data_IF_394644473835
#
_entry.id   IF_394644473835
#
_cell.length_a   1.000
_cell.length_b   1.000
_cell.length_c   1.000
_cell.angle_alpha   90.00
_cell.angle_beta   90.00
_cell.angle_gamma   90.00
#
_symmetry.space_group_name_H-M   'P 1'
#
loop_
_entity.id
_entity.type
_entity.pdbx_description
1 polymer ?
#
# COMPACT_ATOMS: atom_id res chain seq x y z
N UNK A 1 23.22 15.52 10.44
CA UNK A 1 21.74 14.85 10.92
C UNK A 1 21.52 13.40 10.93
N UNK A 2 21.58 12.68 10.03
CA UNK A 2 21.52 11.22 9.19
C UNK A 2 21.89 10.29 9.73
N UNK A 3 23.21 10.54 10.43
CA UNK A 3 23.75 9.71 11.98
C UNK A 3 23.40 9.76 13.28
N UNK A 4 22.63 11.42 13.89
CA UNK A 4 22.01 11.25 14.69
C UNK A 4 20.77 10.73 14.85
N UNK A 5 20.03 10.94 13.99
CA UNK A 5 18.70 10.09 13.97
C UNK A 5 18.49 8.58 13.68
N UNK A 6 19.93 8.28 13.07
CA UNK A 6 20.08 6.51 13.31
C UNK A 6 20.12 6.36 14.48
N UNK A 7 21.24 7.02 15.27
CA UNK A 7 21.41 6.69 16.65
C UNK A 7 20.54 7.15 18.16
N UNK A 8 19.76 7.87 17.94
CA UNK A 8 18.86 8.62 18.40
C UNK A 8 17.70 8.10 18.37
N UNK A 9 16.74 7.77 17.22
CA UNK A 9 15.56 6.90 16.22
C UNK A 9 15.12 6.14 17.00
N UNK A 10 14.08 5.76 17.41
CA UNK A 10 13.41 4.45 17.83
C UNK A 10 12.66 4.03 16.82
N UNK A 11 12.51 2.69 16.40
CA UNK A 11 11.14 2.43 14.93
C UNK A 11 9.87 2.71 15.55
N UNK A 12 8.99 3.70 15.03
CA UNK A 12 7.64 3.81 15.17
C UNK A 12 7.09 2.49 14.84
N UNK A 13 6.18 1.68 16.43
CA UNK A 13 5.75 0.60 16.07
C UNK A 13 4.43 0.78 15.54
N UNK A 14 3.38 0.46 15.08
CA UNK A 14 1.71 0.59 14.70
C UNK A 14 1.28 0.81 16.37
N UNK A 15 0.11 1.78 16.25
CA UNK A 15 -0.10 1.66 17.33
C UNK A 15 -0.63 0.69 18.45
N UNK A 16 -1.14 -0.01 17.84
CA UNK A 16 -1.86 -1.21 17.97
C UNK A 16 -1.02 -2.43 18.59
N UNK A 17 0.18 -2.11 18.70
CA UNK A 17 1.84 -2.71 19.26
C UNK A 17 1.74 -2.20 20.47
N UNK A 18 1.44 -2.62 21.62
CA UNK A 18 1.12 -2.23 23.21
C UNK A 18 3.18 -2.56 23.92
N UNK A 19 3.91 -2.25 23.28
CA UNK A 19 5.29 -2.34 23.53
C UNK A 19 6.53 -1.73 23.18
N UNK A 20 7.33 -1.28 23.90
CA UNK A 20 8.76 -1.07 23.49
C UNK A 20 9.22 -1.45 21.98
N UNK A 21 9.97 -0.47 21.28
CA UNK A 21 10.33 -1.55 20.37
C UNK A 21 11.78 -1.65 20.09
N UNK A 22 11.56 -3.20 20.15
CA UNK A 22 13.09 -4.03 20.51
C UNK A 22 13.88 -3.39 19.10
N UNK A 23 15.79 -3.98 19.20
CA UNK A 23 16.40 -4.45 18.40
C UNK A 23 16.00 -4.65 16.86
N UNK A 24 15.34 -6.31 17.02
CA UNK A 24 14.57 -6.45 15.69
C UNK A 24 13.98 -6.02 14.77
N UNK A 25 13.08 -5.42 15.66
CA UNK A 25 12.11 -4.17 14.69
C UNK A 25 12.52 -3.59 13.62
N UNK A 26 13.83 -3.22 13.95
CA UNK A 26 14.82 -2.62 12.40
C UNK A 26 14.51 -3.31 11.55
N UNK A 27 14.50 -4.91 11.88
CA UNK A 27 14.60 -5.56 10.53
C UNK A 27 13.73 -6.30 10.28
N UNK A 28 12.69 -6.46 11.30
CA UNK A 28 11.02 -7.37 10.84
C UNK A 28 10.32 -5.93 10.40
N UNK A 29 10.60 -4.96 9.81
CA UNK A 29 10.01 -4.28 9.70
C UNK A 29 10.11 -3.66 8.35
N UNK A 30 11.29 -4.17 7.69
CA UNK A 30 12.00 -3.67 6.66
C UNK A 30 11.09 -5.60 5.43
N UNK A 31 10.88 -5.01 4.39
CA UNK A 31 10.20 -5.92 3.29
C UNK A 31 11.43 -6.17 2.20
N UNK A 32 11.29 -7.50 1.45
CA UNK A 32 12.54 -7.64 0.73
C UNK A 32 12.63 -6.54 -0.74
N UNK A 33 11.62 -5.24 -0.47
CA UNK A 33 11.74 -4.52 -1.48
C UNK A 33 12.23 -3.23 -0.97
N UNK A 34 12.79 -3.13 0.53
CA UNK A 34 12.99 -2.18 1.01
C UNK A 34 14.71 -1.68 0.09
N UNK A 35 14.62 -0.15 -0.64
CA UNK A 35 16.20 0.05 -1.27
C UNK A 35 16.14 1.39 -0.66
N UNK A 36 15.46 2.32 -0.65
CA UNK A 36 15.19 3.79 -0.21
C UNK A 36 14.96 4.21 1.10
N UNK A 37 15.96 4.96 2.11
CA UNK A 37 15.57 5.56 3.07
C UNK A 37 14.19 6.60 2.74
N UNK A 38 13.68 6.83 3.59
CA UNK A 38 12.49 8.16 3.47
C UNK A 38 11.39 7.80 3.66
N UNK A 39 10.69 6.26 4.26
CA UNK A 39 9.38 6.42 4.62
C UNK A 39 9.33 5.73 6.00
N UNK A 40 8.47 7.03 6.85
CA UNK A 40 8.29 6.71 8.64
C UNK A 40 7.59 5.17 8.42
N UNK A 41 6.57 4.27 7.72
CA UNK A 41 5.99 2.94 8.07
C UNK A 41 6.48 2.35 7.11
N UNK A 42 6.47 0.79 6.98
CA UNK A 42 7.07 0.18 6.16
C UNK A 42 5.39 -0.45 4.96
N UNK A 43 5.53 -0.74 4.24
CA UNK A 43 4.66 -1.00 3.03
C UNK A 43 4.16 -2.98 3.52
N UNK A 44 3.41 -2.67 4.60
CA UNK A 44 3.05 -4.11 5.51
C UNK A 44 2.37 -4.87 4.82
N UNK A 45 1.99 -4.74 3.45
CA UNK A 45 1.17 -6.03 2.56
C UNK A 45 2.45 -6.59 1.51
N UNK A 46 3.92 -5.97 1.80
CA UNK A 46 4.57 -6.74 1.41
C UNK A 46 5.34 -7.54 2.07
N UNK A 47 5.27 -7.66 3.31
CA UNK A 47 6.20 -8.43 4.48
C UNK A 47 5.81 -9.74 4.23
N UNK A 48 4.67 -10.17 3.02
CA UNK A 48 4.37 -11.44 3.03
C UNK A 48 4.97 -12.21 2.03
N UNK A 49 5.97 -11.35 1.11
CA UNK A 49 6.55 -11.71 -0.07
C UNK A 49 7.96 -11.70 0.60
N UNK A 50 8.78 -13.55 0.20
CA UNK A 50 9.80 -13.97 0.49
C UNK A 50 10.63 -14.17 -0.81
N UNK A 51 11.83 -14.09 -0.74
CA UNK A 51 12.75 -14.31 -1.84
C UNK A 51 12.49 -15.17 -3.04
N UNK A 52 12.00 -16.83 -2.39
CA UNK A 52 11.64 -17.79 -2.49
C UNK A 52 10.01 -17.36 -3.48
N UNK A 53 9.12 -16.70 -3.01
CA UNK A 53 7.67 -16.51 -3.54
C UNK A 53 8.45 -15.86 -4.93
N UNK A 54 9.07 -14.86 -4.71
CA UNK A 54 9.41 -13.59 -5.90
C UNK A 54 10.32 -14.71 -6.85
N UNK A 55 10.89 -15.58 -6.82
CA UNK A 55 11.61 -16.84 -7.64
C UNK A 55 10.39 -17.29 -8.01
N UNK A 56 9.30 -17.59 -7.59
CA UNK A 56 8.55 -18.51 -8.09
C UNK A 56 7.61 -17.94 -8.40
N UNK A 57 7.00 -16.62 -8.56
CA UNK A 57 6.45 -15.91 -9.46
C UNK A 57 6.86 -15.40 -11.56
N UNK A 58 8.24 -15.26 -10.88
CA UNK A 58 9.29 -14.85 -11.74
C UNK A 58 8.99 -16.18 -12.98
N UNK A 59 9.61 -17.25 -12.32
CA UNK A 59 9.33 -18.34 -12.91
C UNK A 59 8.40 -18.70 -13.50
N UNK A 60 6.98 -18.19 -13.36
CA UNK A 60 5.55 -18.30 -13.84
C UNK A 60 5.80 -17.24 -15.24
N UNK A 61 6.36 -16.64 -15.41
CA UNK A 61 6.22 -15.35 -15.99
C UNK A 61 5.67 -14.23 -15.47
N UNK A 62 5.66 -14.31 -14.29
CA UNK A 62 5.15 -12.56 -13.44
C UNK A 62 6.01 -11.97 -13.44
N UNK A 63 5.62 -10.43 -13.95
CA UNK A 63 6.63 -9.43 -13.99
C UNK A 63 6.18 -8.81 -12.83
N UNK A 64 7.63 -8.14 -12.41
CA UNK A 64 7.72 -7.70 -10.73
C UNK A 64 7.67 -6.39 -11.48
N UNK A 65 7.83 -4.90 -10.60
CA UNK A 65 7.77 -3.16 -11.25
C UNK A 65 7.76 -3.12 -9.74
N UNK A 66 8.63 -2.03 -9.02
CA UNK A 66 8.96 -1.93 -8.05
C UNK A 66 8.37 -0.48 -8.31
N UNK A 67 7.43 0.79 -7.52
CA UNK A 67 7.48 1.97 -7.53
C UNK A 67 8.01 2.79 -5.93
N UNK A 68 8.42 4.01 -5.49
CA UNK A 68 9.37 4.16 -4.64
C UNK A 68 7.31 5.41 -3.80
N UNK A 69 7.78 5.06 -2.54
CA UNK A 69 6.80 6.20 -1.94
C UNK A 69 7.39 6.25 -0.28
N UNK A 70 7.11 7.41 0.07
CA UNK A 70 7.53 7.57 1.26
C UNK A 70 6.35 8.42 1.81
N UNK A 71 5.86 7.13 2.90
CA UNK A 71 4.70 6.94 3.43
C UNK A 71 5.31 8.08 5.42
N UNK A 72 3.94 9.16 5.14
CA UNK A 72 3.84 9.87 6.51
C UNK A 72 3.28 9.02 7.72
N UNK A 73 3.14 9.69 8.62
CA UNK A 73 2.81 8.92 10.33
C UNK A 73 0.91 9.04 9.72
N UNK A 74 0.42 10.21 9.35
CA UNK A 74 -0.99 10.31 8.73
C UNK A 74 -1.60 9.14 8.25
N UNK A 75 -0.41 7.88 7.62
CA UNK A 75 -1.39 6.83 6.73
C UNK A 75 -2.30 5.72 7.78
N UNK A 76 -1.55 5.41 9.04
CA UNK A 76 -2.59 4.73 9.65
C UNK A 76 -3.90 5.66 10.83
N UNK A 77 -3.70 6.75 10.46
CA UNK A 77 -4.70 8.11 11.30
C UNK A 77 -6.29 7.31 10.80
N UNK A 78 -7.16 7.56 12.13
CA UNK A 78 -8.63 7.21 11.46
C UNK A 78 -8.65 8.54 11.24
N UNK A 79 -9.93 8.72 10.45
CA UNK A 79 -10.47 9.71 9.82
C UNK A 79 -11.33 10.54 10.99
N UNK A 80 -10.78 11.73 11.19
CA UNK A 80 -11.50 12.26 12.52
C UNK A 80 -12.50 13.34 11.87
N UNK A 81 -13.43 13.46 10.97
CA UNK A 81 -14.03 14.38 10.27
C UNK A 81 -15.26 13.13 10.43
N UNK A 82 -16.15 14.17 10.43
CA UNK A 82 -17.91 13.57 10.61
C UNK A 82 -18.18 13.37 9.08
N UNK A 83 -17.46 13.99 8.17
CA UNK A 83 -18.25 13.79 6.92
C UNK A 83 -16.43 13.38 6.10
N UNK A 84 -17.31 12.58 5.09
CA UNK A 84 -15.52 11.88 4.32
C UNK A 84 -15.11 13.20 3.50
N UNK A 85 -15.87 14.03 2.56
CA UNK A 85 -15.87 15.61 2.07
C UNK A 85 -14.68 16.03 2.65
N UNK A 86 -14.68 16.21 3.76
CA UNK A 86 -14.05 17.03 5.06
C UNK A 86 -12.50 16.90 4.82
N UNK A 87 -12.29 15.83 5.00
CA UNK A 87 -11.26 14.81 5.02
C UNK A 87 -9.73 15.53 4.16
N UNK A 88 -9.32 16.11 4.56
CA UNK A 88 -7.85 16.15 3.61
C UNK A 88 -6.72 15.20 4.39
N UNK A 89 -6.35 14.06 2.75
CA UNK A 89 -5.12 13.66 3.11
C UNK A 89 -3.97 14.07 3.49
N UNK A 90 -3.19 13.63 4.10
CA UNK A 90 -2.01 14.14 3.70
C UNK A 90 -1.04 13.55 2.79
N UNK A 91 -0.49 14.60 2.64
CA UNK A 91 0.73 14.37 1.15
C UNK A 91 1.58 13.27 1.41
N UNK A 92 1.60 12.16 0.23
CA UNK A 92 2.59 11.69 0.29
C UNK A 92 3.44 11.78 -1.03
N UNK A 93 4.46 11.55 -0.33
CA UNK A 93 5.58 11.83 -1.72
C UNK A 93 5.89 10.14 -2.28
N UNK A 94 5.68 10.12 -3.71
CA UNK A 94 6.21 9.40 -4.88
C UNK A 94 6.83 9.23 -5.66
N UNK A 95 6.93 7.94 -6.53
CA UNK A 95 8.30 8.59 -7.48
C UNK A 95 7.52 6.96 -8.79
N UNK A 96 7.12 7.39 -9.80
CA UNK A 96 6.99 6.12 -10.73
C UNK A 96 8.06 6.70 -11.73
N UNK A 97 9.36 5.41 -11.93
CA UNK A 97 9.94 5.85 -12.86
C UNK A 97 9.41 5.67 -14.02
N UNK A 98 10.44 6.27 -15.13
CA UNK A 98 10.04 5.65 -16.61
C UNK A 98 9.82 4.33 -17.07
N UNK A 99 11.13 3.09 -16.58
CA UNK A 99 10.99 1.96 -16.77
C UNK A 99 10.16 1.31 -15.77
N UNK A 100 9.44 1.78 -14.25
CA UNK A 100 7.87 1.76 -14.10
C UNK A 100 6.95 1.75 -15.06
N UNK A 101 6.48 2.45 -15.54
CA UNK A 101 5.80 3.23 -15.92
C UNK A 101 5.67 2.70 -17.56
N UNK A 102 6.81 2.34 -18.32
CA UNK A 102 6.90 1.83 -19.62
C UNK A 102 6.54 -0.13 -19.43
N UNK A 103 6.62 -0.39 -18.10
CA UNK A 103 6.64 -1.75 -17.59
C UNK A 103 5.00 -2.11 -17.70
N UNK A 104 4.47 -0.95 -17.06
CA UNK A 104 3.19 -1.36 -16.63
C UNK A 104 2.02 -0.82 -17.76
N UNK A 105 2.71 0.03 -18.81
CA UNK A 105 2.06 0.50 -19.98
C UNK A 105 2.46 -0.96 -21.31
N UNK A 106 3.07 -1.67 -20.76
CA UNK A 106 3.42 -2.89 -21.95
C UNK A 106 2.37 -3.85 -21.54
N UNK A 107 2.39 -4.32 -20.13
CA UNK A 107 1.65 -4.64 -19.88
C UNK A 107 -0.19 -4.92 -19.76
N UNK A 108 -0.58 -3.91 -20.16
CA UNK A 108 -1.53 -3.72 -20.08
C UNK A 108 -1.92 -3.32 -21.76
N UNK A 109 -1.07 -3.27 -22.99
CA UNK A 109 -0.96 -3.49 -24.21
C UNK A 109 -1.39 -5.08 -23.81
N UNK A 110 -0.47 -5.79 -23.55
CA UNK A 110 -0.25 -7.36 -23.87
C UNK A 110 -1.80 -7.66 -22.87
N UNK A 111 -2.63 -6.88 -22.40
CA UNK A 111 -4.01 -7.61 -21.43
C UNK A 111 -3.82 -8.33 -20.47
N UNK A 112 -2.13 -8.09 -19.91
CA UNK A 112 -2.03 -8.52 -18.39
C UNK A 112 -2.71 -7.55 -17.53
N UNK A 113 -2.87 -8.32 -16.28
CA UNK A 113 -3.17 -7.49 -15.13
C UNK A 113 -1.93 -7.19 -14.39
N UNK A 114 -2.64 -5.46 -13.85
CA UNK A 114 -1.75 -5.10 -12.71
C UNK A 114 -2.46 -5.45 -11.22
N UNK A 115 -1.76 -6.16 -10.26
CA UNK A 115 -1.77 -6.40 -9.41
C UNK A 115 -0.78 -5.72 -8.85
N UNK A 116 -1.61 -4.58 -7.79
CA UNK A 116 -0.71 -4.00 -6.81
C UNK A 116 -0.77 -4.90 -5.91
N UNK A 117 0.44 -4.35 -4.96
CA UNK A 117 0.77 -4.94 -3.97
C UNK A 117 0.61 -3.47 -2.72
N UNK A 118 -0.53 -3.69 -1.70
CA UNK A 118 -0.44 -2.56 -0.61
C UNK A 118 -1.25 -1.26 -1.30
N UNK A 119 -1.87 -0.60 -0.29
CA UNK A 119 -2.79 0.22 -0.84
C UNK A 119 -2.37 1.33 -1.18
N UNK A 120 -0.65 2.11 -0.80
CA UNK A 120 -0.22 3.25 -1.02
C UNK A 120 0.76 2.85 -2.56
N UNK A 121 0.54 1.35 -2.84
CA UNK A 121 1.14 1.15 -4.70
C UNK A 121 -0.27 1.79 -5.50
N UNK A 122 -1.40 1.27 -5.12
CA UNK A 122 -2.46 1.66 -5.69
C UNK A 122 -2.37 3.32 -5.98
N UNK A 123 -2.54 4.14 -4.61
CA UNK A 123 -2.71 5.31 -4.51
C UNK A 123 -1.33 6.40 -5.70
N UNK A 124 -0.25 5.76 -5.47
CA UNK A 124 0.56 5.76 -6.42
C UNK A 124 0.33 5.63 -7.71
N UNK A 125 0.19 4.34 -8.59
CA UNK A 125 -0.44 4.44 -9.46
C UNK A 125 -1.60 5.01 -10.00
N UNK A 126 -2.67 5.40 -9.70
CA UNK A 126 -3.74 5.72 -9.57
C UNK A 126 -3.20 7.57 -10.00
N UNK A 127 -2.50 8.43 -8.90
CA UNK A 127 -1.95 9.49 -9.11
C UNK A 127 -1.03 9.79 -10.49
N UNK A 128 -0.33 8.65 -10.58
CA UNK A 128 0.44 8.61 -11.65
C UNK A 128 -0.73 8.62 -13.15
N UNK A 129 -1.89 8.02 -13.11
CA UNK A 129 -2.74 7.98 -14.10
C UNK A 129 -3.79 8.78 -14.31
N UNK A 130 -3.86 9.80 -13.91
CA UNK A 130 -4.91 10.96 -14.02
C UNK A 130 -5.38 11.93 -15.01
N UNK A 131 -4.37 11.26 -16.01
CA UNK A 131 -4.43 12.68 -16.61
C UNK A 131 -4.45 11.85 -18.12
N UNK A 132 -4.77 10.62 -18.35
CA UNK A 132 -5.38 9.76 -19.41
C UNK A 132 -5.30 8.16 -19.47
N UNK A 133 -5.55 8.00 -18.03
CA UNK A 133 -5.95 6.91 -17.57
C UNK A 133 -4.88 5.47 -17.87
N UNK A 134 -3.51 6.30 -18.35
CA UNK A 134 -1.80 5.86 -18.45
C UNK A 134 -1.19 6.17 -17.33
N UNK A 135 -0.32 5.31 -16.48
CA UNK A 135 0.72 5.44 -15.97
C UNK A 135 2.01 6.24 -16.44
N UNK A 136 2.09 7.24 -15.96
CA UNK A 136 3.24 7.96 -16.18
C UNK A 136 4.42 8.36 -15.31
N UNK A 137 5.26 8.35 -16.06
CA UNK A 137 6.32 8.54 -14.66
C UNK A 137 6.17 10.19 -13.94
N UNK A 138 6.32 9.80 -12.76
CA UNK A 138 5.99 10.76 -11.63
C UNK A 138 7.08 10.79 -10.65
N UNK A 139 7.14 11.85 -10.03
CA UNK A 139 7.72 12.06 -9.03
C UNK A 139 7.57 14.08 -8.18
N UNK A 140 6.85 13.23 -7.03
CA UNK A 140 6.49 14.45 -6.79
C UNK A 140 5.54 14.03 -5.20
N UNK A 141 4.45 15.08 -4.91
CA UNK A 141 3.80 14.56 -3.95
C UNK A 141 2.23 14.35 -4.30
N UNK A 142 1.47 13.85 -3.78
CA UNK A 142 -0.21 13.24 -4.28
C UNK A 142 -1.04 13.22 -2.84
N UNK A 143 -2.15 14.09 -3.03
CA UNK A 143 -3.20 14.12 -1.95
C UNK A 143 -4.35 13.05 -2.30
N UNK A 144 -3.93 12.14 -3.58
CA UNK A 144 -5.36 11.24 -3.57
C UNK A 144 -5.95 10.70 -3.12
N UNK A 145 -7.15 10.96 -2.70
CA UNK A 145 -8.34 10.29 -1.47
C UNK A 145 -9.12 9.10 -2.54
N UNK A 146 -9.09 8.30 -2.28
CA UNK A 146 -9.68 6.77 -3.06
C UNK A 146 -10.42 6.85 -2.06
N UNK A 147 -11.91 6.75 -2.98
CA UNK A 147 -13.32 6.72 -1.80
C UNK A 147 -13.91 6.26 -2.41
N UNK A 148 -15.58 5.27 -2.07
CA UNK A 148 -16.41 4.47 -2.85
C UNK A 148 -16.96 5.48 -4.18
N UNK A 149 -16.74 4.89 -5.13
CA UNK A 149 -17.29 5.24 -6.57
C UNK A 149 -16.52 5.97 -7.20
N UNK A 150 -14.87 6.07 -6.78
CA UNK A 150 -13.99 5.80 -7.65
C UNK A 150 -13.71 5.07 -8.70
N UNK A 151 -13.09 5.87 -10.04
CA UNK A 151 -12.53 5.04 -11.20
C UNK A 151 -11.38 4.24 -11.25
N UNK A 152 -11.08 3.07 -10.82
CA UNK A 152 -9.70 3.07 -10.92
C UNK A 152 -9.21 3.03 -12.80
N UNK A 153 -8.47 3.32 -12.72
CA UNK A 153 -7.19 3.09 -14.11
C UNK A 153 -6.36 2.90 -14.19
N UNK A 154 -5.74 2.17 -13.06
CA UNK A 154 -3.83 1.52 -13.06
C UNK A 154 -4.52 0.31 -12.58
N UNK A 155 -4.97 0.06 -11.82
CA UNK A 155 -4.81 -1.10 -10.78
C UNK A 155 -6.00 -1.86 -11.23
N UNK A 156 -5.84 -3.44 -11.47
CA UNK A 156 -6.94 -4.16 -11.78
C UNK A 156 -6.85 -5.31 -10.49
N UNK A 157 -5.81 -5.95 -9.81
CA UNK A 157 -6.03 -6.27 -8.83
C UNK A 157 -5.50 -5.64 -7.48
N UNK A 158 -5.86 -5.91 -6.07
CA UNK A 158 -5.08 -5.61 -4.61
C UNK A 158 -4.69 -6.46 -3.90
N UNK A 159 -3.54 -6.93 -3.67
CA UNK A 159 -2.65 -7.53 -2.42
C UNK A 159 -3.12 -6.40 -1.43
N UNK A 160 -3.17 -7.01 0.11
CA UNK A 160 -3.28 -5.80 1.26
C UNK A 160 -3.53 -6.66 2.29
N UNK A 161 -3.19 -5.76 3.28
CA UNK A 161 -3.34 -6.53 4.91
C UNK A 161 -5.20 -5.79 5.51
N UNK A 162 -5.81 -6.37 6.09
CA UNK A 162 -6.94 -6.13 6.87
C UNK A 162 -6.80 -4.88 7.09
N UNK A 163 -7.42 -3.99 6.77
CA UNK A 163 -7.19 -2.41 7.88
C UNK A 163 -8.20 -2.18 9.11
N UNK A 164 -7.76 -0.94 9.83
CA UNK A 164 -8.45 -0.91 10.96
C UNK A 164 -9.87 -0.40 10.74
N UNK A 165 -11.03 -0.22 11.14
CA UNK A 165 -12.06 0.73 11.06
C UNK A 165 -12.29 1.98 10.40
N UNK A 166 -12.58 2.75 9.94
CA UNK A 166 -12.67 3.94 9.66
C UNK A 166 -11.46 5.08 9.39
N UNK A 167 -10.79 3.70 8.33
CA UNK A 167 -9.27 4.03 8.14
C UNK A 167 -9.22 4.62 6.22
N UNK A 168 -8.92 5.61 6.10
CA UNK A 168 -8.38 6.33 4.83
C UNK A 168 -8.31 4.92 4.00
N UNK A 169 -7.70 3.81 4.29
CA UNK A 169 -7.26 2.51 3.71
C UNK A 169 -8.12 1.70 3.68
N UNK A 170 -8.90 1.75 4.58
CA UNK A 170 -10.21 0.64 4.02
C UNK A 170 -11.24 1.58 3.13
N UNK A 171 -11.19 2.45 3.14
CA UNK A 171 -11.94 3.67 2.04
C UNK A 171 -11.34 3.12 0.86
N UNK A 172 -10.57 2.98 0.22
CA UNK A 172 -9.98 2.91 -1.13
C UNK A 172 -9.90 1.07 -1.37
N UNK A 173 -10.17 0.32 0.18
CA UNK A 173 -9.91 -0.85 -0.64
C UNK A 173 -12.39 -1.11 -0.44
N UNK A 174 -12.59 -0.68 -0.06
CA UNK A 174 -14.26 -0.48 -0.29
C UNK A 174 -14.69 0.36 -1.92
N UNK A 175 -13.66 1.31 -2.05
CA UNK A 175 -13.81 1.54 -3.41
C UNK A 175 -13.58 0.54 -4.48
N UNK A 176 -12.29 -0.23 -4.25
CA UNK A 176 -12.21 -1.46 -5.04
C UNK A 176 -13.18 -2.50 -5.24
N UNK A 177 -13.94 -2.83 -3.79
CA UNK A 177 -14.66 -4.50 -3.64
C UNK A 177 -15.98 -3.94 -3.41
N UNK A 178 -16.33 -2.52 -3.42
CA UNK A 178 -17.65 -2.40 -2.85
C UNK A 178 -17.90 -2.23 -1.18
N UNK A 179 -18.54 -1.35 -0.65
CA UNK A 179 -18.70 -1.82 1.03
C UNK A 179 -19.36 -2.91 1.51
N UNK A 180 -20.52 -3.28 0.83
CA UNK A 180 -21.15 -4.53 1.20
C UNK A 180 -20.24 -5.71 1.12
N UNK A 181 -19.62 -5.81 0.34
CA UNK A 181 -18.61 -7.46 0.01
C UNK A 181 -17.98 -6.90 0.71
N UNK A 182 -17.30 -5.76 1.00
CA UNK A 182 -16.33 -6.06 2.04
C UNK A 182 -16.36 -6.09 3.74
N UNK A 183 -17.90 -5.70 3.87
CA UNK A 183 -18.24 -5.87 5.45
C UNK A 183 -18.55 -7.81 5.26
N UNK A 184 -18.60 -8.20 4.07
CA UNK A 184 -18.96 -9.74 4.72
C UNK A 184 -17.66 -9.95 4.57
N UNK A 185 -16.62 -9.62 3.44
CA UNK A 185 -15.49 -10.53 3.70
C UNK A 185 -14.57 -10.16 5.29
N UNK A 186 -14.71 -9.32 5.71
CA UNK A 186 -14.34 -8.73 7.10
C UNK A 186 -14.85 -9.62 8.37
N UNK A 187 -16.28 -9.64 8.02
CA UNK A 187 -17.76 -10.54 9.13
C UNK A 187 -16.68 -12.12 8.75
N UNK A 188 -16.50 -12.87 7.93
CA UNK A 188 -16.07 -13.85 7.68
C UNK A 188 -14.46 -14.06 8.28
N UNK A 189 -13.36 -12.73 8.07
CA UNK A 189 -12.16 -13.54 8.39
C UNK A 189 -12.38 -13.68 10.05
N UNK A 190 -13.00 -12.39 11.21
CA UNK A 190 -13.10 -11.90 12.11
C UNK A 190 -13.77 -13.34 12.38
N UNK A 191 -14.96 -14.36 11.94
CA UNK A 191 -15.39 -15.47 12.26
C UNK A 191 -14.43 -16.42 11.98
N UNK A 192 -12.96 -16.84 11.02
CA UNK A 192 -12.61 -17.70 10.89
C UNK A 192 -11.20 -17.27 11.67
N UNK A 193 -10.97 -16.37 12.53
CA UNK A 193 -10.09 -15.70 13.55
C UNK A 193 -8.97 -15.52 12.17
N UNK A 194 -9.00 -14.70 11.18
CA UNK A 194 -7.49 -14.26 10.77
C UNK A 194 -7.24 -13.50 11.51
N UNK A 195 -5.74 -12.73 11.38
CA UNK A 195 -4.83 -12.32 11.80
C UNK A 195 -5.46 -11.06 11.18
N UNK A 196 -5.17 -9.82 11.90
CA UNK A 196 -5.76 -8.34 11.24
C UNK A 196 -4.64 -7.71 11.27
N UNK A 197 -4.43 -6.43 10.76
CA UNK A 197 -3.41 -5.24 10.39
C UNK A 197 -2.05 -5.57 10.04
N UNK A 198 -1.31 -4.70 10.66
CA UNK A 198 0.37 -5.10 9.92
C UNK A 198 1.02 -5.92 9.63
N UNK A 199 0.60 -7.15 10.79
CA UNK A 199 1.82 -8.40 11.05
C UNK A 199 0.23 -9.53 10.90
N UNK A 200 -0.81 -9.03 10.24
CA UNK A 200 -1.80 -10.32 10.34
C UNK A 200 -1.72 -10.84 8.74
N UNK A 201 -2.66 -11.13 8.53
CA UNK A 201 -3.27 -12.18 7.48
C UNK A 201 -3.52 -11.05 5.93
N UNK A 202 -3.32 -11.42 4.85
CA UNK A 202 -3.85 -10.46 3.97
C UNK A 202 -4.94 -10.92 3.03
N UNK A 203 -5.21 -9.86 2.21
CA UNK A 203 -6.49 -10.18 0.97
C UNK A 203 -5.76 -10.14 -0.31
N UNK A 204 -6.01 -10.88 -0.81
CA UNK A 204 -6.34 -10.68 -2.59
C UNK A 204 -7.41 -10.25 -3.46
N UNK A 205 -7.60 -9.23 -3.90
CA UNK A 205 -8.65 -8.79 -4.87
C UNK A 205 -9.08 -8.70 -6.13
N UNK A 206 -9.56 -9.56 -6.83
CA UNK A 206 -9.29 -9.95 -8.34
C UNK A 206 -11.04 -9.70 -8.63
#
# INVERSE_FOLDING_TARGET
IGDLLQRCGRMPLPPYIKREPIREDRTWYQTVFARVEGAIASPTASLHFTEGLLASLRARGIFLVTVTLHVGPGTFQPVRESRIENHRMEEEWIEVSAEAADAIKQAKVNGARIVAVGTTVVRTLEAASLTDSVVRPMRGRTELFIIPGYRFHAVDALMTNFHLPRTTLLMLVSALTGVERLRAVYREAIGARYRLYSYGDAMLII
#
